data_IF_947343299377
#
_entry.id   IF_947343299377
#
_cell.length_a   1.000
_cell.length_b   1.000
_cell.length_c   1.000
_cell.angle_alpha   90.00
_cell.angle_beta   90.00
_cell.angle_gamma   90.00
#
_symmetry.space_group_name_H-M   'P 1'
#
loop_
_entity.id
_entity.type
_entity.pdbx_description
1 polymer ?
#
# COMPACT_ATOMS: atom_id res chain seq x y z
N UNK A 1 81.56 -1.51 -34.15
CA UNK A 1 82.49 -2.56 -33.70
C UNK A 1 82.16 -2.52 -32.65
N UNK A 2 82.26 -4.16 -31.96
CA UNK A 2 83.38 -5.62 -31.60
C UNK A 2 82.93 -4.69 -29.83
N UNK A 3 82.31 -5.60 -29.24
CA UNK A 3 82.83 -7.41 -28.81
C UNK A 3 82.05 -8.22 -27.75
N UNK A 4 81.23 -8.88 -27.66
CA UNK A 4 81.08 -10.01 -27.36
C UNK A 4 82.31 -10.46 -26.05
N UNK A 5 82.03 -10.92 -25.12
CA UNK A 5 81.72 -12.20 -24.95
C UNK A 5 81.18 -12.62 -23.73
N UNK A 6 80.47 -14.32 -23.94
CA UNK A 6 80.62 -15.21 -22.88
C UNK A 6 80.29 -15.13 -21.40
N UNK A 7 79.08 -16.29 -21.63
CA UNK A 7 78.95 -17.63 -20.84
C UNK A 7 79.57 -17.89 -19.35
N UNK A 8 78.54 -17.88 -18.09
CA UNK A 8 79.03 -18.99 -17.42
C UNK A 8 77.77 -19.28 -16.72
N UNK A 9 77.24 -20.75 -16.72
CA UNK A 9 76.33 -21.78 -16.25
C UNK A 9 76.55 -21.58 -14.33
N UNK A 10 76.21 -21.67 -13.31
CA UNK A 10 75.95 -22.54 -12.72
C UNK A 10 74.56 -23.16 -12.14
N UNK A 11 74.31 -24.25 -12.37
CA UNK A 11 73.61 -24.91 -11.72
C UNK A 11 72.93 -25.13 -10.12
N UNK A 12 71.74 -25.08 -9.89
CA UNK A 12 71.85 -25.14 -8.26
C UNK A 12 70.70 -25.92 -7.96
N UNK A 13 71.08 -27.21 -7.64
CA UNK A 13 69.21 -27.78 -7.29
C UNK A 13 69.18 -27.55 -5.77
N UNK A 14 68.18 -26.83 -5.43
CA UNK A 14 67.11 -26.36 -4.19
C UNK A 14 66.11 -27.32 -4.46
N UNK A 15 65.78 -28.30 -3.65
CA UNK A 15 64.94 -28.94 -3.30
C UNK A 15 63.64 -28.35 -2.42
N UNK A 16 62.72 -27.76 -2.93
CA UNK A 16 61.79 -27.17 -2.30
C UNK A 16 60.46 -28.17 -1.87
N UNK A 17 60.73 -27.95 -0.22
CA UNK A 17 59.61 -28.80 0.58
C UNK A 17 58.43 -29.21 -0.05
N UNK A 18 57.56 -30.14 -0.24
CA UNK A 18 56.32 -30.06 -0.73
C UNK A 18 54.97 -30.27 0.34
N UNK A 19 55.32 -29.68 1.80
CA UNK A 19 54.44 -29.48 2.50
C UNK A 19 53.75 -27.90 2.70
N UNK A 20 54.01 -27.27 2.02
CA UNK A 20 53.57 -25.68 1.97
C UNK A 20 52.26 -25.40 0.90
N UNK A 21 52.10 -26.05 0.26
CA UNK A 21 51.30 -25.94 -0.79
C UNK A 21 49.62 -26.34 -0.71
N UNK A 22 49.30 -27.30 0.66
CA UNK A 22 48.70 -27.88 0.76
C UNK A 22 47.91 -27.35 1.84
N UNK A 23 48.32 -26.06 2.73
CA UNK A 23 47.70 -25.37 3.50
C UNK A 23 46.90 -24.08 3.15
N UNK A 24 47.27 -23.55 1.96
CA UNK A 24 46.95 -22.72 1.06
C UNK A 24 45.03 -23.07 0.72
N UNK A 25 45.03 -24.41 0.41
CA UNK A 25 44.04 -24.73 -0.80
C UNK A 25 42.70 -24.88 0.31
N UNK A 26 42.85 -25.41 1.91
CA UNK A 26 42.27 -25.50 2.80
C UNK A 26 41.46 -24.21 3.37
N UNK A 27 42.27 -23.25 3.17
CA UNK A 27 42.21 -21.90 3.94
C UNK A 27 40.98 -21.28 2.81
N UNK A 28 40.77 -21.57 1.60
CA UNK A 28 39.84 -20.53 0.40
C UNK A 28 38.65 -21.22 0.40
N UNK A 29 38.06 -22.36 0.94
CA UNK A 29 36.91 -23.28 1.07
C UNK A 29 36.12 -23.09 2.11
N UNK A 30 36.22 -22.08 2.61
CA UNK A 30 35.07 -21.88 4.36
C UNK A 30 35.00 -20.10 4.30
N UNK A 31 35.17 -19.72 2.95
CA UNK A 31 34.60 -18.25 2.27
C UNK A 31 33.25 -18.33 1.46
N UNK A 32 32.68 -19.38 1.35
CA UNK A 32 31.39 -19.18 0.93
C UNK A 32 30.39 -19.30 1.80
N UNK A 33 30.48 -17.89 2.15
CA UNK A 33 29.38 -17.33 2.91
C UNK A 33 28.18 -17.77 2.45
N UNK A 34 27.48 -18.75 3.04
CA UNK A 34 26.12 -19.02 2.92
C UNK A 34 25.25 -17.71 2.76
N UNK A 35 24.88 -17.07 1.52
CA UNK A 35 23.83 -16.21 0.99
C UNK A 35 22.51 -17.61 1.30
N UNK A 36 22.10 -17.44 3.11
CA UNK A 36 21.35 -17.99 3.36
C UNK A 36 20.09 -16.97 2.69
N UNK A 37 19.82 -17.97 1.37
CA UNK A 37 18.32 -17.13 0.79
C UNK A 37 17.67 -17.50 1.84
N UNK A 38 16.81 -15.87 2.57
CA UNK A 38 16.14 -15.91 3.63
C UNK A 38 14.64 -16.97 3.16
N UNK A 39 14.25 -17.91 4.04
CA UNK A 39 13.20 -18.95 3.65
C UNK A 39 12.41 -17.74 3.40
N UNK A 40 11.84 -18.34 2.15
CA UNK A 40 10.21 -17.10 2.09
C UNK A 40 9.02 -17.11 2.94
N UNK A 41 9.24 -18.14 3.46
CA UNK A 41 8.09 -18.12 5.05
C UNK A 41 8.74 -17.38 6.24
N UNK A 42 9.90 -16.66 6.07
CA UNK A 42 10.69 -15.88 7.13
C UNK A 42 10.39 -14.31 6.15
N UNK A 43 10.59 -13.95 5.10
CA UNK A 43 10.08 -13.15 4.29
C UNK A 43 9.03 -12.35 4.24
N UNK A 44 8.01 -13.57 4.27
CA UNK A 44 6.54 -13.57 4.27
C UNK A 44 5.99 -13.56 5.45
N UNK A 45 6.18 -13.91 6.78
CA UNK A 45 5.60 -14.35 7.29
C UNK A 45 5.09 -15.99 7.43
N UNK A 46 4.08 -16.56 8.47
CA UNK A 46 3.73 -17.84 8.03
C UNK A 46 2.99 -18.32 7.36
N UNK A 47 2.29 -19.66 6.66
CA UNK A 47 1.39 -19.88 5.66
C UNK A 47 0.25 -18.72 5.88
N UNK A 48 -0.45 -18.52 4.60
CA UNK A 48 -1.52 -18.00 4.84
C UNK A 48 -2.88 -18.86 5.33
N UNK A 49 -3.43 -17.96 6.62
CA UNK A 49 -4.29 -19.23 6.99
C UNK A 49 -5.40 -19.48 6.17
N UNK A 50 -5.81 -20.81 5.72
CA UNK A 50 -6.89 -21.65 4.90
C UNK A 50 -8.21 -20.55 4.63
N UNK A 51 -8.63 -19.88 5.77
CA UNK A 51 -10.04 -19.21 5.81
C UNK A 51 -9.72 -17.95 5.55
N UNK A 52 -8.91 -17.43 5.62
CA UNK A 52 -8.42 -16.46 4.39
C UNK A 52 -8.19 -16.21 3.07
N UNK A 53 -7.49 -17.46 2.38
CA UNK A 53 -7.50 -17.78 1.20
C UNK A 53 -8.63 -17.66 0.37
N UNK A 54 -9.44 -18.63 1.44
CA UNK A 54 -10.95 -18.96 0.77
C UNK A 54 -11.80 -17.77 0.61
N UNK A 55 -11.64 -16.77 1.51
CA UNK A 55 -12.48 -15.62 1.37
C UNK A 55 -11.77 -14.72 0.79
N UNK A 56 -10.87 -14.97 0.29
CA UNK A 56 -9.77 -13.71 -0.87
C UNK A 56 -10.21 -14.67 -2.27
N UNK A 57 -9.87 -15.40 -2.38
CA UNK A 57 -10.49 -16.05 -3.53
C UNK A 57 -12.30 -16.11 -4.02
N UNK A 58 -12.97 -16.00 -3.36
CA UNK A 58 -14.26 -15.96 -3.58
C UNK A 58 -14.62 -14.31 -3.96
N UNK A 59 -14.13 -13.68 -2.94
CA UNK A 59 -14.02 -12.27 -3.41
C UNK A 59 -13.39 -12.10 -4.22
N UNK A 60 -12.21 -11.90 -4.89
CA UNK A 60 -12.02 -11.68 -6.26
C UNK A 60 -12.74 -12.64 -7.38
N UNK A 61 -13.22 -13.40 -7.12
CA UNK A 61 -14.02 -13.91 -7.72
C UNK A 61 -15.36 -13.92 -8.60
N UNK A 62 -16.37 -13.00 -7.12
CA UNK A 62 -17.25 -12.16 -7.30
C UNK A 62 -17.03 -10.48 -7.96
N UNK A 63 -15.94 -9.63 -7.65
CA UNK A 63 -15.62 -8.75 -7.92
C UNK A 63 -15.04 -8.66 -9.16
N UNK A 64 -14.76 -10.00 -10.36
CA UNK A 64 -14.15 -9.95 -11.81
C UNK A 64 -15.51 -10.40 -12.28
N UNK A 65 -16.78 -10.73 -11.76
CA UNK A 65 -17.85 -11.11 -12.02
C UNK A 65 -18.86 -9.86 -12.53
N UNK A 66 -18.49 -8.80 -11.20
CA UNK A 66 -19.09 -7.97 -10.98
C UNK A 66 -18.47 -6.72 -12.02
N UNK A 67 -17.54 -6.68 -12.33
CA UNK A 67 -16.74 -5.73 -13.25
C UNK A 67 -17.00 -5.32 -14.69
N UNK A 68 -17.52 -4.43 -15.08
CA UNK A 68 -18.16 -3.92 -16.03
C UNK A 68 -17.56 -4.41 -17.49
N UNK A 69 -17.85 -3.81 -19.09
CA UNK A 69 -17.00 -4.16 -19.87
C UNK A 69 -15.94 -2.76 -20.05
N UNK A 70 -16.26 -1.71 -19.46
CA UNK A 70 -15.59 -0.51 -19.24
C UNK A 70 -14.46 -0.33 -18.25
N UNK A 71 -14.45 -1.83 -17.04
CA UNK A 71 -13.53 -1.99 -16.17
C UNK A 71 -14.07 -1.11 -15.03
N UNK A 72 -14.95 -1.13 -14.64
CA UNK A 72 -15.87 -0.24 -13.31
C UNK A 72 -16.64 -1.12 -12.44
N UNK A 73 -16.84 -0.89 -11.13
CA UNK A 73 -17.66 -1.43 -10.21
C UNK A 73 -19.29 -0.62 -10.04
N UNK A 74 -20.23 -1.12 -10.21
CA UNK A 74 -21.51 -0.35 -9.89
C UNK A 74 -22.08 -0.48 -8.51
N UNK A 75 -22.61 0.42 -7.78
CA UNK A 75 -22.94 -0.54 -6.57
C UNK A 75 -23.77 1.09 -6.04
N UNK A 76 -23.63 1.81 -4.92
CA UNK A 76 -24.44 2.18 -4.10
C UNK A 76 -23.52 3.63 -3.71
N UNK A 77 -22.28 3.50 -3.53
CA UNK A 77 -20.93 4.32 -3.61
C UNK A 77 -19.75 4.10 -4.33
N UNK A 78 -21.06 4.33 -6.33
CA UNK A 78 -19.85 3.97 -6.94
C UNK A 78 -18.84 4.89 -7.31
N UNK A 79 -17.33 4.90 -8.19
CA UNK A 79 -17.01 6.02 -8.65
C UNK A 79 -15.25 5.14 -8.96
N UNK A 80 -14.06 6.42 -8.99
CA UNK A 80 -12.76 6.22 -9.04
C UNK A 80 -12.59 5.45 -7.63
N UNK A 81 -12.40 5.75 -6.41
CA UNK A 81 -12.37 5.62 -5.51
C UNK A 81 -12.73 4.27 -5.38
N UNK A 82 -13.70 3.46 -5.87
CA UNK A 82 -14.26 2.11 -5.56
C UNK A 82 -13.63 1.34 -6.80
N UNK A 83 -13.52 1.40 -7.54
CA UNK A 83 -12.82 1.54 -8.79
C UNK A 83 -11.35 0.78 -8.22
N UNK A 84 -10.98 1.81 -7.94
CA UNK A 84 -9.46 2.06 -6.88
C UNK A 84 -9.73 0.66 -5.39
N UNK A 85 -10.35 0.47 -5.06
CA UNK A 85 -10.86 -0.40 -3.55
C UNK A 85 -10.71 -1.72 -4.30
N UNK A 86 -11.63 -2.09 -5.78
CA UNK A 86 -11.16 -3.15 -6.28
C UNK A 86 -10.53 -3.80 -6.74
N UNK A 87 -9.10 -2.65 -7.46
CA UNK A 87 -8.48 -2.83 -7.85
C UNK A 87 -7.11 -3.30 -7.18
N UNK A 88 -7.08 -2.25 -5.73
CA UNK A 88 -6.03 -2.67 -5.21
C UNK A 88 -6.56 -4.03 -4.78
N UNK A 89 -7.66 -4.78 -4.78
CA UNK A 89 -8.00 -6.00 -4.09
C UNK A 89 -7.15 -6.82 -4.35
N UNK A 90 -7.26 -6.92 -6.21
CA UNK A 90 -6.57 -7.66 -6.51
C UNK A 90 -5.22 -7.89 -6.99
N UNK A 91 -4.67 -6.58 -6.88
CA UNK A 91 -2.91 -6.71 -6.18
C UNK A 91 -2.21 -6.66 -5.19
N UNK A 92 -3.61 -7.03 -4.15
CA UNK A 92 -2.65 -7.17 -2.84
C UNK A 92 -2.95 -8.59 -2.66
N UNK A 93 -3.74 -9.31 -3.66
CA UNK A 93 -3.81 -11.16 -3.12
C UNK A 93 -2.42 -11.54 -3.80
N UNK A 94 -1.88 -10.41 -4.51
CA UNK A 94 -0.90 -11.14 -5.66
C UNK A 94 -1.21 -11.16 -6.82
N UNK A 95 -2.33 -11.14 -7.56
CA UNK A 95 -2.29 -11.52 -8.85
C UNK A 95 -2.13 -10.21 -9.69
N UNK A 96 -1.43 -10.88 -10.86
CA UNK A 96 -0.21 -10.02 -11.54
C UNK A 96 -1.06 -9.64 -12.75
N UNK A 97 -0.43 -7.79 -12.94
CA UNK A 97 -1.62 -7.59 -13.67
C UNK A 97 -1.21 -7.65 -15.13
N UNK A 98 -0.07 -8.43 -15.69
CA UNK A 98 0.36 -8.54 -17.07
C UNK A 98 -0.44 -9.45 -17.43
N UNK A 99 -0.32 -10.76 -16.56
CA UNK A 99 -0.65 -12.22 -16.49
C UNK A 99 -1.47 -12.71 -16.30
N UNK A 100 -2.35 -13.77 -16.31
CA UNK A 100 -3.02 -14.35 -15.35
C UNK A 100 -4.44 -14.19 -15.85
N UNK A 101 -5.66 -14.76 -14.90
CA UNK A 101 -6.99 -15.13 -15.33
C UNK A 101 -7.31 -13.48 -14.65
N UNK A 102 -6.43 -12.63 -13.78
CA UNK A 102 -7.32 -11.22 -14.02
C UNK A 102 -6.32 -10.52 -14.10
N UNK A 103 -5.49 -10.87 -15.05
CA UNK A 103 -4.67 -9.62 -15.58
C UNK A 103 -5.85 -8.64 -16.45
N UNK A 104 -6.70 -9.28 -17.21
CA UNK A 104 -7.67 -8.51 -17.85
C UNK A 104 -8.51 -7.00 -16.96
N UNK A 105 -8.70 -7.86 -15.88
CA UNK A 105 -9.38 -6.78 -15.21
C UNK A 105 -9.20 -6.13 -14.17
N UNK A 106 -7.49 -6.39 -13.95
CA UNK A 106 -6.66 -5.27 -13.29
C UNK A 106 -6.25 -4.20 -14.75
N UNK A 107 -6.44 -4.50 -16.05
CA UNK A 107 -5.66 -3.44 -17.11
C UNK A 107 -7.31 -2.81 -16.96
N UNK A 108 -8.44 -3.50 -17.27
CA UNK A 108 -9.79 -2.58 -17.50
C UNK A 108 -10.07 -1.48 -16.28
N UNK A 109 -9.39 -2.11 -15.18
CA UNK A 109 -9.78 -1.12 -13.77
C UNK A 109 -9.11 0.40 -13.82
N UNK A 110 -7.84 -0.36 -14.22
CA UNK A 110 -6.19 1.04 -14.76
C UNK A 110 -7.17 1.97 -15.54
N UNK A 111 -7.62 1.58 -16.77
CA UNK A 111 -7.94 2.04 -17.51
C UNK A 111 -9.25 3.17 -17.50
N UNK A 112 -10.14 2.62 -16.58
CA UNK A 112 -11.33 3.39 -16.43
C UNK A 112 -11.07 4.10 -15.55
N UNK A 113 -10.00 4.10 -14.49
CA UNK A 113 -9.48 5.26 -13.63
C UNK A 113 -9.22 6.11 -14.13
N UNK A 114 -7.88 6.17 -15.26
CA UNK A 114 -7.24 6.98 -15.46
C UNK A 114 -8.04 7.98 -16.85
N UNK A 115 -9.39 7.08 -17.04
CA UNK A 115 -10.76 8.11 -18.46
C UNK A 115 -11.42 8.87 -17.75
N UNK A 116 -11.55 8.66 -16.20
CA UNK A 116 -12.58 9.33 -15.03
C UNK A 116 -12.37 10.24 -15.35
N UNK A 117 -10.60 10.78 -14.99
CA UNK A 117 -9.57 11.48 -15.04
C UNK A 117 -10.61 12.94 -14.96
N UNK A 118 -10.67 13.72 -14.59
CA UNK A 118 -10.51 15.18 -15.37
C UNK A 118 -9.23 15.81 -16.20
N UNK A 119 -9.37 16.18 -17.13
CA UNK A 119 -7.83 16.29 -17.99
C UNK A 119 -7.43 17.40 -17.48
N UNK A 120 -8.05 18.51 -16.90
CA UNK A 120 -7.99 20.14 -16.79
C UNK A 120 -7.38 20.42 -15.30
N UNK A 121 -7.64 19.72 -14.36
CA UNK A 121 -7.65 19.26 -12.91
C UNK A 121 -7.07 18.54 -12.46
N UNK A 122 -6.97 17.59 -13.11
CA UNK A 122 -6.26 15.76 -12.65
C UNK A 122 -6.98 15.03 -11.62
N UNK A 123 -8.60 15.76 -11.30
CA UNK A 123 -9.43 15.51 -10.22
C UNK A 123 -9.78 13.91 -10.52
N UNK A 124 -9.88 13.31 -9.57
CA UNK A 124 -10.27 11.81 -9.98
C UNK A 124 -11.85 11.99 -9.51
N UNK A 125 -13.08 11.90 -9.98
CA UNK A 125 -14.04 12.50 -9.65
C UNK A 125 -15.49 11.87 -7.89
N UNK A 126 -16.08 12.18 -7.69
CA UNK A 126 -17.12 12.11 -6.98
C UNK A 126 -16.88 12.32 -5.53
N UNK A 127 -15.45 12.78 -4.95
CA UNK A 127 -15.02 13.10 -3.63
C UNK A 127 -13.50 12.93 -3.42
N UNK A 128 -12.81 13.80 -2.57
CA UNK A 128 -11.57 13.83 -2.22
C UNK A 128 -11.19 12.19 -1.56
N UNK A 129 -12.44 11.84 -0.82
CA UNK A 129 -12.22 9.89 -0.29
C UNK A 129 -11.87 9.37 -1.98
N UNK A 130 -12.71 9.66 -2.80
CA UNK A 130 -12.35 8.71 -4.19
C UNK A 130 -11.29 9.14 -5.38
N UNK A 131 -10.82 10.28 -4.80
CA UNK A 131 -9.52 11.23 -5.27
C UNK A 131 -8.46 10.60 -4.38
N UNK A 132 -8.27 10.41 -3.20
CA UNK A 132 -7.41 9.61 -2.19
C UNK A 132 -7.12 8.24 -2.47
N UNK A 133 -8.35 6.99 -2.58
CA UNK A 133 -8.26 6.16 -2.90
C UNK A 133 -7.38 5.83 -4.43
N UNK A 134 -8.47 6.51 -5.46
CA UNK A 134 -7.80 6.01 -6.98
C UNK A 134 -6.61 6.14 -7.06
N UNK A 135 -5.83 7.26 -6.42
CA UNK A 135 -4.82 7.67 -6.58
C UNK A 135 -3.96 6.72 -6.03
N UNK A 136 -4.22 6.29 -4.94
CA UNK A 136 -3.60 5.00 -4.04
C UNK A 136 -3.27 4.18 -4.88
N UNK A 137 -4.70 3.34 -5.46
CA UNK A 137 -4.63 2.55 -6.44
C UNK A 137 -4.10 2.66 -7.44
N UNK A 138 -3.95 3.57 -8.30
CA UNK A 138 -2.72 4.12 -9.17
C UNK A 138 -1.26 3.89 -9.29
N UNK A 139 -1.21 4.48 -7.79
CA UNK A 139 0.36 4.17 -7.31
C UNK A 139 0.78 2.98 -6.94
N UNK A 140 0.08 1.71 -6.60
CA UNK A 140 0.40 0.59 -6.51
C UNK A 140 0.26 -0.52 -7.61
N UNK A 141 -0.63 0.16 -8.50
CA UNK A 141 -0.26 -0.34 -10.25
C UNK A 141 1.16 0.11 -10.97
N UNK A 142 1.77 1.47 -10.58
CA UNK A 142 2.56 1.92 -11.43
C UNK A 142 3.93 1.52 -11.12
N UNK A 143 4.65 0.48 -12.04
CA UNK A 143 5.46 0.03 -12.27
C UNK A 143 5.23 -1.57 -12.20
N UNK A 144 4.36 -2.13 -11.84
CA UNK A 144 3.48 -3.79 -12.01
C UNK A 144 3.08 -3.54 -13.18
N UNK A 145 2.12 -2.25 -13.50
CA UNK A 145 1.72 -2.72 -14.73
C UNK A 145 2.12 -2.34 -16.45
N UNK A 146 2.63 -3.31 -16.81
CA UNK A 146 2.79 -2.97 -18.71
C UNK A 146 1.72 -2.01 -19.23
N UNK A 147 2.74 -0.66 -18.99
CA UNK A 147 1.62 0.20 -20.44
C UNK A 147 1.79 -0.65 -21.92
N UNK A 148 2.69 -1.69 -22.59
CA UNK A 148 2.01 -1.75 -24.09
C UNK A 148 1.07 -2.27 -23.59
N UNK A 149 1.21 -3.68 -22.66
CA UNK A 149 -0.46 -4.46 -22.61
C UNK A 149 -1.44 -3.74 -21.99
N UNK A 150 -1.56 -2.69 -20.99
CA UNK A 150 -2.25 -1.23 -21.05
C UNK A 150 -3.66 -1.07 -21.87
N UNK A 151 -2.73 -0.62 -23.22
CA UNK A 151 -3.54 0.27 -23.79
C UNK A 151 -3.52 -0.71 -25.15
N UNK A 152 -3.58 -1.83 -25.29
CA UNK A 152 -3.47 -2.91 -26.19
C UNK A 152 -4.64 -2.70 -26.97
N UNK A 153 -4.23 -2.35 -28.25
CA UNK A 153 -5.78 -2.41 -29.17
C UNK A 153 -6.26 -1.10 -29.14
N UNK A 154 -6.25 -0.06 -27.98
CA UNK A 154 -6.91 1.09 -27.69
C UNK A 154 -6.03 2.44 -27.94
N UNK A 155 -6.07 3.78 -28.59
CA UNK A 155 -5.81 4.65 -28.34
C UNK A 155 -5.49 4.66 -26.80
N UNK A 156 -3.83 5.42 -26.22
CA UNK A 156 -3.78 6.03 -24.85
C UNK A 156 -4.74 7.35 -24.52
N UNK A 157 -5.02 7.42 -23.52
CA UNK A 157 -5.94 9.13 -23.08
C UNK A 157 -4.51 9.23 -22.38
N UNK A 158 -3.65 8.62 -22.03
CA UNK A 158 -2.50 9.12 -20.80
C UNK A 158 -1.69 8.26 -20.70
N UNK A 159 -0.62 8.55 -20.28
CA UNK A 159 0.05 7.33 -19.21
C UNK A 159 -0.42 7.17 -17.92
N UNK A 160 0.07 6.45 -17.47
CA UNK A 160 -0.02 6.02 -15.63
C UNK A 160 0.88 7.11 -15.03
N UNK A 161 1.51 7.34 -15.56
CA UNK A 161 2.85 8.24 -15.17
C UNK A 161 1.98 9.84 -15.18
N UNK A 162 1.16 9.84 -16.04
CA UNK A 162 0.90 11.12 -16.28
C UNK A 162 -0.10 11.19 -15.34
N UNK A 163 -1.25 10.46 -15.57
CA UNK A 163 -2.20 10.28 -14.52
C UNK A 163 -2.12 10.71 -12.77
N UNK A 164 -0.64 10.14 -12.35
CA UNK A 164 -0.47 10.07 -11.13
C UNK A 164 0.08 11.33 -11.06
N UNK A 165 0.38 12.30 -11.97
CA UNK A 165 1.28 13.13 -11.82
C UNK A 165 -0.13 14.66 -11.76
N UNK A 166 -0.80 14.59 -12.56
CA UNK A 166 -2.02 15.21 -12.52
C UNK A 166 -2.73 14.82 -11.38
N UNK A 167 -2.99 14.20 -10.62
CA UNK A 167 -3.65 13.57 -9.86
C UNK A 167 -2.61 14.31 -8.37
N UNK A 168 -1.68 14.17 -8.19
CA UNK A 168 -1.10 14.82 -7.15
C UNK A 168 -0.90 16.50 -7.18
N UNK A 169 -0.85 16.97 -8.61
CA UNK A 169 -1.47 18.12 -8.50
C UNK A 169 -2.59 18.85 -8.37
N UNK A 170 -3.62 17.91 -8.65
CA UNK A 170 -4.96 18.51 -7.81
C UNK A 170 -5.15 18.36 -6.21
N UNK A 171 -4.15 17.05 -5.93
CA UNK A 171 -4.50 17.64 -4.26
C UNK A 171 -3.88 18.64 -3.83
N UNK A 172 -2.39 19.17 -4.39
CA UNK A 172 -1.63 20.17 -3.90
C UNK A 172 -2.57 21.49 -4.16
N UNK A 173 -3.34 21.76 -5.24
CA UNK A 173 -3.96 22.30 -5.23
C UNK A 173 -5.31 22.66 -4.55
N UNK A 174 -5.84 21.67 -4.32
CA UNK A 174 -6.94 21.42 -3.45
C UNK A 174 -6.83 21.87 -2.04
N UNK A 175 -5.92 21.32 -1.28
CA UNK A 175 -5.11 21.97 -0.20
C UNK A 175 -5.19 23.32 0.17
N UNK A 176 -4.80 24.24 -1.05
CA UNK A 176 -4.57 26.12 -0.64
C UNK A 176 -5.66 25.93 -0.69
N UNK A 177 -7.00 25.93 -0.98
CA UNK A 177 -7.91 26.19 -0.64
C UNK A 177 -8.38 26.09 0.55
N UNK A 178 -7.60 25.68 1.54
CA UNK A 178 -8.19 25.55 3.27
C UNK A 178 -6.66 25.99 3.71
N UNK A 179 -6.83 26.64 4.84
CA UNK A 179 -6.23 27.17 6.16
C UNK A 179 -5.46 26.12 6.92
N UNK A 180 -6.14 24.92 6.73
CA UNK A 180 -6.17 23.72 7.82
C UNK A 180 -5.08 22.92 7.05
N UNK A 181 -4.45 22.45 6.26
CA UNK A 181 -3.87 22.06 5.59
C UNK A 181 -4.46 20.37 5.50
N UNK A 182 -5.88 19.86 5.68
CA UNK A 182 -5.77 18.64 5.14
C UNK A 182 -7.11 18.69 4.40
N UNK A 183 -7.66 18.06 3.48
CA UNK A 183 -8.94 17.53 2.67
C UNK A 183 -10.15 17.63 3.45
N UNK A 184 -11.45 18.08 2.50
CA UNK A 184 -12.50 17.75 2.73
C UNK A 184 -13.28 17.09 1.21
N UNK A 185 -14.81 16.76 1.36
CA UNK A 185 -15.30 15.82 0.17
C UNK A 185 -15.21 16.78 -1.22
N UNK A 186 -14.86 17.16 -1.58
CA UNK A 186 -14.27 18.43 -2.77
C UNK A 186 -13.66 19.42 -2.55
N UNK A 187 -12.76 19.53 -4.34
CA UNK A 187 -11.80 19.99 -4.21
C UNK A 187 -11.65 21.71 -3.83
N UNK A 188 -12.51 22.30 -3.80
CA UNK A 188 -12.57 23.44 -3.58
C UNK A 188 -13.35 23.59 -2.00
N UNK A 189 -13.28 22.98 -1.32
CA UNK A 189 -13.35 22.40 0.41
C UNK A 189 -12.54 23.69 0.68
N UNK A 190 -13.28 24.30 2.00
CA UNK A 190 -12.38 25.71 2.67
C UNK A 190 -11.98 24.95 4.03
N UNK A 191 -12.45 23.63 4.56
CA UNK A 191 -12.25 23.06 5.34
C UNK A 191 -11.67 21.72 5.32
N UNK A 192 -11.67 20.78 6.41
CA UNK A 192 -10.68 19.67 6.19
C UNK A 192 -11.36 18.79 7.55
N UNK A 193 -11.51 17.36 6.67
CA UNK A 193 -11.46 16.40 7.58
C UNK A 193 -10.95 15.49 7.79
N UNK A 194 -10.53 14.48 8.75
CA UNK A 194 -9.46 13.89 9.00
C UNK A 194 -9.59 12.54 8.59
N UNK A 195 -10.82 12.09 7.65
CA UNK A 195 -10.84 10.41 7.15
C UNK A 195 -10.99 10.79 5.50
N UNK A 196 -10.96 12.06 4.87
CA UNK A 196 -10.91 12.39 4.00
C UNK A 196 -9.49 12.94 3.70
N UNK A 197 -8.69 13.44 4.77
CA UNK A 197 -7.32 14.03 4.58
C UNK A 197 -6.35 12.57 4.79
N UNK A 198 -6.93 11.53 5.66
CA UNK A 198 -5.85 10.39 6.16
C UNK A 198 -6.14 9.49 4.48
N UNK A 199 -7.29 9.84 3.95
CA UNK A 199 -7.24 8.93 2.68
C UNK A 199 -6.61 9.75 0.97
N UNK A 200 -6.54 11.24 1.27
CA UNK A 200 -5.46 11.62 0.34
C UNK A 200 -4.08 11.39 0.40
N UNK A 201 -3.54 11.58 1.74
CA UNK A 201 -2.52 11.52 2.13
C UNK A 201 -1.57 9.95 1.90
N UNK A 202 -2.73 8.88 2.14
CA UNK A 202 -2.09 7.93 1.66
C UNK A 202 -1.72 7.76 0.32
N UNK A 203 -2.47 8.12 0.00
CA UNK A 203 -2.24 8.25 -1.90
C UNK A 203 -1.08 8.92 -2.12
N UNK A 204 -0.76 9.86 -1.77
CA UNK A 204 0.24 11.02 -2.06
C UNK A 204 1.46 10.14 -1.37
N UNK A 205 1.24 9.26 0.08
CA UNK A 205 2.78 8.50 0.25
C UNK A 205 2.88 7.53 -0.76
N UNK A 206 2.03 6.67 -1.13
CA UNK A 206 1.92 6.35 -2.11
C UNK A 206 2.33 6.16 -3.46
N UNK A 207 2.40 7.21 -4.12
CA UNK A 207 2.86 8.34 -4.84
C UNK A 207 4.29 8.29 -4.91
N UNK A 208 5.03 9.12 -3.67
CA UNK A 208 6.25 8.99 -3.38
C UNK A 208 6.93 7.93 -2.80
N UNK A 209 6.41 6.53 -2.54
CA UNK A 209 6.93 5.37 -2.51
C UNK A 209 7.17 4.90 -3.76
N UNK A 210 5.91 5.15 -5.45
CA UNK A 210 6.25 4.72 -6.72
C UNK A 210 7.40 5.64 -7.39
N UNK A 211 8.08 6.73 -6.40
CA UNK A 211 8.34 7.12 -7.53
C UNK A 211 8.44 8.65 -7.83
N UNK A 212 6.95 8.83 -7.62
CA UNK A 212 6.70 10.22 -8.09
C UNK A 212 6.85 11.38 -7.63
N UNK A 213 6.79 12.52 -7.85
CA UNK A 213 7.35 14.01 -7.25
C UNK A 213 6.15 14.68 -6.67
N UNK A 214 6.22 14.40 -5.37
CA UNK A 214 5.57 14.86 -4.41
C UNK A 214 5.83 15.67 -3.08
N UNK A 215 5.33 16.77 -3.16
CA UNK A 215 5.65 17.88 -2.52
C UNK A 215 5.63 17.82 -0.96
N UNK A 216 6.98 18.15 -0.03
CA UNK A 216 6.77 18.11 1.14
C UNK A 216 6.61 18.75 1.77
N UNK A 217 6.15 19.91 0.82
CA UNK A 217 5.19 21.03 2.36
C UNK A 217 3.71 20.41 2.41
N UNK A 218 3.48 20.01 0.75
CA UNK A 218 1.69 19.27 1.04
C UNK A 218 1.72 18.20 1.90
N UNK A 219 2.50 17.42 2.27
CA UNK A 219 2.46 15.90 2.75
C UNK A 219 2.28 16.64 4.52
N UNK A 220 3.16 17.84 5.02
CA UNK A 220 4.12 18.24 6.27
C UNK A 220 2.48 18.99 6.87
N UNK A 221 1.83 19.66 6.08
CA UNK A 221 0.56 20.46 6.24
C UNK A 221 -0.55 19.62 6.53
N UNK A 222 -0.68 18.16 5.97
CA UNK A 222 -1.64 17.39 5.98
C UNK A 222 -1.23 16.62 7.36
N UNK A 223 0.30 16.01 7.48
CA UNK A 223 0.77 15.35 9.08
C UNK A 223 0.53 16.67 10.04
N UNK A 224 0.56 17.64 10.40
CA UNK A 224 0.36 19.07 10.96
C UNK A 224 -0.98 19.15 11.61
N UNK A 225 -2.17 18.73 10.04
CA UNK A 225 -3.47 18.94 10.49
C UNK A 225 -3.66 17.74 11.23
N UNK A 226 -3.00 16.81 11.14
CA UNK A 226 -3.57 14.99 11.92
C UNK A 226 -3.37 14.76 12.89
N UNK A 227 -2.03 15.87 13.52
CA UNK A 227 -1.23 16.18 14.64
C UNK A 227 -1.88 16.67 15.34
N UNK A 228 -2.69 18.03 15.18
CA UNK A 228 -3.62 19.07 16.01
C UNK A 228 -4.69 18.36 16.38
N UNK A 229 -4.97 17.59 15.04
CA UNK A 229 -6.69 16.95 15.67
C UNK A 229 -6.49 15.58 16.15
N UNK A 230 -5.16 15.18 17.08
CA UNK A 230 -5.16 13.83 17.89
C UNK A 230 -4.99 14.74 19.18
N UNK A 231 -5.88 13.66 20.47
CA UNK A 231 -5.83 14.21 21.85
C UNK A 231 -4.53 13.35 22.26
N UNK A 232 -4.53 13.48 23.33
CA UNK A 232 -3.50 13.23 24.44
C UNK A 232 -3.73 11.55 24.64
N UNK A 233 -5.27 10.97 25.03
CA UNK A 233 -5.47 9.95 24.94
C UNK A 233 -5.79 8.93 23.51
N UNK A 234 -4.95 9.69 22.79
CA UNK A 234 -5.19 9.20 21.06
C UNK A 234 -6.48 9.16 20.53
N UNK A 235 -7.62 9.78 20.93
CA UNK A 235 -8.78 10.03 20.65
C UNK A 235 -8.54 11.15 19.28
N UNK A 236 -9.13 11.13 18.18
CA UNK A 236 -8.90 11.77 16.90
C UNK A 236 -10.34 12.62 16.39
N UNK A 237 -9.77 13.84 16.78
CA UNK A 237 -11.02 14.74 16.13
C UNK A 237 -11.63 14.71 14.86
N UNK A 238 -12.94 14.72 14.61
CA UNK A 238 -13.69 14.76 12.91
C UNK A 238 -13.16 15.34 11.96
N UNK A 239 -13.32 16.77 12.43
CA UNK A 239 -12.79 18.07 11.72
C UNK A 239 -12.01 19.20 12.52
N UNK A 240 -11.19 19.71 12.17
CA UNK A 240 -10.24 20.98 12.00
C UNK A 240 -10.32 21.54 13.81
N UNK A 241 -9.93 20.69 14.88
CA UNK A 241 -10.06 20.82 15.98
C UNK A 241 -11.48 21.15 16.84
N UNK A 242 -12.65 21.64 16.06
CA UNK A 242 -13.89 22.21 16.10
C UNK A 242 -15.05 21.08 16.29
N UNK A 243 -15.47 19.84 15.63
CA UNK A 243 -15.99 18.85 16.24
C UNK A 243 -15.30 17.97 17.25
N UNK A 244 -16.15 18.03 17.49
CA UNK A 244 -15.94 16.71 19.25
C UNK A 244 -15.33 15.58 19.03
N UNK A 245 -14.47 15.59 19.89
CA UNK A 245 -13.71 14.31 20.38
C UNK A 245 -15.14 12.92 20.34
N UNK A 246 -15.69 13.17 19.31
CA UNK A 246 -17.03 11.71 18.95
C UNK A 246 -15.84 10.58 18.62
N UNK A 247 -16.41 9.59 19.44
CA UNK A 247 -15.23 8.19 19.44
C UNK A 247 -15.72 7.94 18.46
N UNK A 248 -14.60 7.49 17.19
CA UNK A 248 -14.81 6.34 16.07
C UNK A 248 -12.98 6.03 16.20
N UNK A 249 -12.93 5.21 16.18
CA UNK A 249 -11.98 4.22 16.11
C UNK A 249 -10.99 4.34 14.52
N UNK A 250 -12.18 4.43 13.83
CA UNK A 250 -11.72 4.85 12.49
C UNK A 250 -10.50 5.57 12.28
N UNK A 251 -11.19 6.90 13.01
CA UNK A 251 -9.98 8.27 13.19
C UNK A 251 -8.47 7.99 13.67
N UNK A 252 -8.46 7.44 14.72
CA UNK A 252 -7.76 7.00 15.65
C UNK A 252 -6.69 5.82 14.67
N UNK A 253 -7.61 4.75 14.41
CA UNK A 253 -6.89 4.01 13.13
C UNK A 253 -5.50 5.02 11.97
N UNK A 254 -6.63 5.68 11.30
CA UNK A 254 -5.92 6.17 10.46
C UNK A 254 -4.61 7.26 10.93
N UNK A 255 -4.63 7.99 11.60
CA UNK A 255 -3.84 8.86 12.15
C UNK A 255 -2.68 7.79 13.07
N UNK A 256 -2.75 6.59 13.62
CA UNK A 256 -1.39 5.59 13.47
C UNK A 256 -0.99 5.28 12.46
N UNK A 257 -1.62 4.84 11.38
CA UNK A 257 -1.59 4.71 9.91
C UNK A 257 -0.54 5.70 9.37
N UNK A 258 -1.29 6.42 9.05
CA UNK A 258 -0.37 7.77 8.63
C UNK A 258 0.71 8.04 9.34
N UNK A 259 1.17 8.03 10.49
CA UNK A 259 2.01 9.05 11.15
C UNK A 259 2.81 6.98 10.87
N UNK A 260 2.64 6.03 11.02
CA UNK A 260 3.74 5.15 10.61
C UNK A 260 4.30 5.25 9.33
N UNK A 261 3.35 4.97 8.43
CA UNK A 261 3.69 5.01 6.78
C UNK A 261 4.84 6.19 6.52
N UNK A 262 4.57 7.32 6.99
CA UNK A 262 5.06 8.83 7.17
C UNK A 262 6.60 8.62 8.10
N UNK A 263 6.69 7.71 8.51
CA UNK A 263 8.04 7.81 9.46
C UNK A 263 7.89 8.07 11.09
N UNK A 264 7.09 8.42 11.08
CA UNK A 264 6.70 9.28 12.58
C UNK A 264 6.68 8.66 13.90
N UNK A 265 6.66 7.13 13.59
CA UNK A 265 6.23 6.21 15.04
C UNK A 265 6.49 6.81 16.66
N UNK A 266 8.16 7.79 16.26
CA UNK A 266 8.41 8.48 17.50
C UNK A 266 7.64 9.22 17.96
N UNK A 267 6.30 10.02 17.33
CA UNK A 267 5.91 10.99 17.78
C UNK A 267 4.67 10.62 19.13
N UNK A 268 4.33 11.55 20.36
CA UNK A 268 3.80 11.24 20.89
C UNK A 268 1.76 10.79 20.79
N UNK A 269 1.73 11.04 19.65
CA UNK A 269 0.53 11.28 18.65
C UNK A 269 0.56 9.77 18.27
N UNK A 270 1.49 9.20 17.98
CA UNK A 270 1.87 7.68 17.19
C UNK A 270 1.40 7.12 18.07
N UNK A 271 2.35 7.13 19.18
CA UNK A 271 1.89 6.47 20.61
C UNK A 271 0.98 6.48 21.01
N UNK A 272 0.27 7.47 21.02
CA UNK A 272 -1.02 7.95 21.96
C UNK A 272 -2.20 7.05 20.85
N UNK A 273 -2.02 6.97 19.86
CA UNK A 273 -3.16 6.56 18.83
C UNK A 273 -3.03 5.22 18.87
N UNK A 274 -1.94 4.43 19.03
CA UNK A 274 -1.42 3.44 18.92
C UNK A 274 -1.91 2.68 20.02
N UNK A 275 -1.78 3.24 21.47
CA UNK A 275 -2.50 2.80 22.84
C UNK A 275 -3.41 2.96 22.70
N UNK A 276 -4.38 3.55 21.90
CA UNK A 276 -5.60 3.94 22.08
C UNK A 276 -6.42 2.60 21.30
N UNK A 277 -5.76 2.60 20.14
CA UNK A 277 -6.25 1.09 19.30
C UNK A 277 -6.22 -0.61 19.93
N UNK A 278 -4.95 -0.52 20.11
CA UNK A 278 -4.52 -1.51 20.80
C UNK A 278 -4.97 -2.08 21.83
N UNK A 279 -5.52 -1.22 23.19
CA UNK A 279 -6.44 -1.10 24.24
C UNK A 279 -7.83 -1.60 24.00
N UNK A 280 -8.52 -1.77 22.57
CA UNK A 280 -9.80 -2.07 22.09
C UNK A 280 -10.02 -2.75 21.05
N UNK A 281 -9.12 -3.63 20.71
CA UNK A 281 -9.10 -4.74 19.85
C UNK A 281 -10.53 -5.51 19.49
N UNK A 282 -11.12 -5.44 20.51
CA UNK A 282 -12.63 -6.30 20.62
C UNK A 282 -13.80 -4.91 19.91
N UNK A 283 -13.56 -4.21 20.18
CA UNK A 283 -14.18 -2.98 19.32
C UNK A 283 -14.91 -2.84 17.91
N UNK A 284 -16.28 -2.91 17.80
CA UNK A 284 -16.80 -2.92 16.50
C UNK A 284 -17.56 -1.48 16.34
N UNK A 285 -16.95 -0.97 15.15
CA UNK A 285 -18.26 0.21 14.47
C UNK A 285 -19.31 -0.23 13.92
N UNK A 286 -20.14 0.22 14.11
CA UNK A 286 -21.31 -0.25 14.05
C UNK A 286 -21.93 0.59 12.73
N UNK A 287 -21.63 1.84 12.05
CA UNK A 287 -20.99 2.22 10.65
C UNK A 287 -20.13 2.25 10.40
N UNK A 288 -19.82 2.11 8.80
CA UNK A 288 -18.73 1.95 8.00
C UNK A 288 -17.26 0.72 8.89
N UNK A 289 -17.95 -0.10 8.75
CA UNK A 289 -17.44 -1.15 9.37
C UNK A 289 -16.07 -1.88 8.77
N UNK A 290 -16.42 -1.66 7.47
CA UNK A 290 -15.49 -2.43 5.99
C UNK A 290 -14.54 -1.28 6.55
N UNK A 291 -14.98 0.12 6.27
CA UNK A 291 -13.66 1.21 6.45
C UNK A 291 -12.88 1.05 7.81
N UNK A 292 -13.57 0.84 9.04
CA UNK A 292 -12.54 0.53 9.78
C UNK A 292 -11.72 -0.55 9.96
N UNK A 293 -12.47 -1.72 9.59
CA UNK A 293 -11.47 -2.85 9.58
C UNK A 293 -10.08 -2.63 8.83
N UNK A 294 -10.33 -1.89 7.73
CA UNK A 294 -9.03 -1.66 7.00
C UNK A 294 -8.28 -0.98 7.28
N UNK A 295 -8.23 0.38 7.82
CA UNK A 295 -7.72 0.89 8.46
C UNK A 295 -7.00 0.55 9.69
N UNK A 296 -7.75 -0.65 10.54
CA UNK A 296 -7.23 -1.48 11.77
C UNK A 296 -6.09 -2.08 11.01
N UNK A 297 -6.25 -3.48 10.42
CA UNK A 297 -5.61 -3.36 10.02
C UNK A 297 -4.07 -3.23 9.73
N UNK A 298 -3.99 -2.28 9.38
CA UNK A 298 -3.06 -2.13 8.51
C UNK A 298 -2.51 -0.84 9.85
N UNK A 299 -2.99 -0.30 10.75
CA UNK A 299 -2.50 0.18 11.51
C UNK A 299 -1.85 -0.57 12.71
N UNK A 300 -2.86 -1.40 12.92
CA UNK A 300 -1.73 -2.65 13.64
C UNK A 300 -0.61 -3.02 13.57
N UNK A 301 -0.80 -3.61 11.96
CA UNK A 301 0.39 -4.06 11.47
C UNK A 301 1.63 -3.46 11.14
N UNK A 302 1.35 -1.90 10.94
CA UNK A 302 2.15 -1.25 11.30
C UNK A 302 2.86 -0.83 12.74
N UNK A 303 2.14 -0.78 13.30
CA UNK A 303 2.34 -0.31 15.15
C UNK A 303 2.65 -1.64 15.92
N UNK A 304 2.16 -2.51 15.63
CA UNK A 304 1.97 -3.90 16.58
C UNK A 304 1.38 -4.88 16.55
N UNK A 305 2.47 -5.37 15.81
CA UNK A 305 2.69 -6.88 15.20
C UNK A 305 1.85 -7.75 15.79
N UNK A 306 1.94 -8.16 17.17
CA UNK A 306 1.35 -9.25 18.05
C UNK A 306 -0.29 -8.54 18.21
N UNK A 307 -0.31 -7.20 18.24
CA UNK A 307 -2.01 -6.92 18.51
C UNK A 307 -2.73 -7.00 17.40
N UNK A 308 -2.03 -6.68 15.95
CA UNK A 308 -2.49 -7.52 14.93
C UNK A 308 -3.26 -8.84 14.17
N UNK A 309 -2.10 -9.66 15.27
CA UNK A 309 -2.20 -11.23 14.90
C UNK A 309 -3.40 -12.19 15.69
N UNK A 310 -3.21 -10.81 16.54
CA UNK A 310 -4.67 -11.45 17.69
C UNK A 310 -6.04 -10.71 16.54
N UNK A 311 -5.92 -9.81 16.48
CA UNK A 311 -7.51 -9.10 15.93
C UNK A 311 -7.29 -9.63 14.41
N UNK A 312 -6.53 -9.72 13.17
CA UNK A 312 -6.03 -10.11 12.50
C UNK A 312 -7.14 -11.72 12.28
N UNK A 313 -6.93 -12.18 13.41
CA UNK A 313 -7.64 -14.10 13.69
C UNK A 313 -8.73 -13.69 13.97
N UNK A 314 -9.24 -13.05 14.17
CA UNK A 314 -10.55 -12.94 14.79
C UNK A 314 -11.75 -11.85 13.68
N UNK A 315 -10.97 -11.24 12.64
CA UNK A 315 -11.60 -10.53 12.08
C UNK A 315 -11.96 -11.53 10.77
N UNK A 316 -10.58 -12.75 10.59
CA UNK A 316 -10.45 -13.71 9.57
C UNK A 316 -11.53 -13.99 9.32
N UNK A 317 -11.93 -15.02 11.07
CA UNK A 317 -12.99 -15.39 11.08
C UNK A 317 -14.62 -14.91 11.12
N UNK A 318 -15.10 -13.74 11.07
CA UNK A 318 -15.96 -13.05 11.01
C UNK A 318 -15.81 -12.97 9.55
N UNK A 319 -15.04 -12.46 8.76
CA UNK A 319 -15.43 -12.62 7.77
C UNK A 319 -15.39 -13.56 6.75
N UNK A 320 -15.20 -14.86 6.94
CA UNK A 320 -15.46 -16.26 7.01
C UNK A 320 -16.52 -16.52 6.82
N UNK A 321 -17.31 -16.03 8.33
CA UNK A 321 -18.91 -16.57 8.69
C UNK A 321 -19.79 -15.72 7.97
N UNK A 322 -19.60 -14.59 7.74
CA UNK A 322 -20.24 -13.17 7.50
C UNK A 322 -19.94 -12.93 5.67
N UNK A 323 -19.13 -13.69 5.28
CA UNK A 323 -19.27 -13.25 3.12
C UNK A 323 -20.53 -14.68 2.96
N UNK A 324 -21.31 -13.49 1.82
CA UNK A 324 -22.33 -14.22 1.19
C UNK A 324 -21.63 -15.71 0.51
N UNK A 325 -23.10 -16.65 -0.05
CA UNK A 325 -22.27 -17.36 -0.64
C UNK A 325 -21.89 -17.33 -1.94
N UNK A 326 -21.89 -16.36 -2.26
CA UNK A 326 -21.69 -15.69 -4.21
C UNK A 326 -20.08 -15.16 -3.92
N UNK A 327 -19.52 -15.24 -2.69
CA UNK A 327 -18.59 -14.12 -2.16
C UNK A 327 -18.37 -12.91 -1.96
N UNK A 328 -20.12 -12.39 -2.16
CA UNK A 328 -19.68 -10.90 -1.95
C UNK A 328 -19.86 -10.47 -0.45
N UNK A 329 -19.69 -9.30 -0.27
CA UNK A 329 -19.83 -8.84 1.22
C UNK A 329 -21.22 -7.72 1.04
N UNK A 330 -22.24 -7.95 1.51
CA UNK A 330 -23.07 -6.84 1.42
C UNK A 330 -23.74 -6.74 -0.13
N UNK A 331 -23.27 -7.47 -0.71
CA UNK A 331 -23.51 -7.68 -2.87
C UNK A 331 -23.09 -6.06 -2.69
N UNK A 332 -21.89 -5.61 -2.48
CA UNK A 332 -21.60 -4.21 -3.10
C UNK A 332 -20.01 -4.43 -3.08
N UNK A 333 -19.28 -4.03 -4.42
CA UNK A 333 -17.76 -4.22 -4.65
C UNK A 333 -17.30 -3.20 -3.49
N UNK A 334 -17.71 -2.15 -2.98
CA UNK A 334 -17.08 -1.38 -1.70
C UNK A 334 -16.49 -2.31 -0.81
N UNK A 335 -18.14 -2.97 -0.11
CA UNK A 335 -17.74 -3.69 1.29
C UNK A 335 -16.85 -5.13 0.41
N UNK A 336 -17.21 -5.23 -0.40
CA UNK A 336 -16.42 -6.64 -0.62
C UNK A 336 -14.67 -6.24 -1.33
N UNK A 337 -14.49 -5.16 -1.59
CA UNK A 337 -13.09 -4.83 -1.55
C UNK A 337 -12.52 -4.37 -0.22
N UNK A 338 -13.02 -3.54 0.17
CA UNK A 338 -12.75 -2.97 2.06
C UNK A 338 -12.51 -4.24 2.20
N UNK A 339 -13.40 -5.38 2.74
CA UNK A 339 -13.10 -6.81 3.39
C UNK A 339 -12.05 -7.12 2.57
N UNK A 340 -11.43 -7.66 2.14
CA UNK A 340 -10.30 -8.72 1.18
C UNK A 340 -9.13 -7.44 1.91
N UNK A 341 -9.08 -6.08 1.80
CA UNK A 341 -8.45 -5.24 2.00
C UNK A 341 -7.69 -5.17 3.69
N UNK A 342 -9.04 -5.75 4.14
CA UNK A 342 -8.64 -5.64 5.39
C UNK A 342 -7.80 -7.00 6.24
N UNK A 343 -7.63 -8.01 5.01
CA UNK A 343 -7.44 -9.63 4.99
C UNK A 343 -5.71 -10.00 4.00
N UNK A 344 -5.62 -8.45 3.43
CA UNK A 344 -4.30 -8.23 2.76
C UNK A 344 -3.28 -8.29 3.13
N UNK A 345 -2.68 -7.91 3.93
CA UNK A 345 -1.68 -8.06 4.60
C UNK A 345 -1.15 -9.66 5.58
N UNK A 346 -1.93 -10.41 4.82
CA UNK A 346 -1.52 -12.06 5.18
C UNK A 346 -0.74 -12.29 4.15
N UNK A 347 -0.93 -11.48 2.86
CA UNK A 347 -0.62 -12.17 1.44
C UNK A 347 1.03 -10.19 0.99
N UNK A 348 0.81 -9.71 1.71
CA UNK A 348 2.15 -8.70 1.39
C UNK A 348 2.67 -8.36 -0.01
N UNK A 349 1.71 -8.11 -0.58
CA UNK A 349 1.92 -7.94 -2.13
C UNK A 349 1.89 -6.23 -2.05
N UNK A 350 1.12 -5.38 -1.76
CA UNK A 350 1.43 -3.94 -1.81
C UNK A 350 2.87 -3.24 -1.18
N UNK A 351 3.43 -2.62 -1.78
CA UNK A 351 4.77 -1.89 -1.38
C UNK A 351 4.17 -1.04 -0.16
N UNK A 352 3.01 -0.18 -0.41
CA UNK A 352 3.10 0.39 0.71
C UNK A 352 2.11 0.27 2.22
N UNK A 353 2.58 -0.99 2.07
CA UNK A 353 2.37 -1.97 3.57
C UNK A 353 3.52 -2.56 4.11
N UNK A 354 4.58 -2.33 3.38
CA UNK A 354 5.98 -3.03 3.30
C UNK A 354 6.78 -1.92 3.73
N UNK A 355 7.10 -0.69 4.15
CA UNK A 355 7.95 0.43 4.18
C UNK A 355 7.58 0.88 5.50
#
# INVERSE_FOLDING_TARGET
MNKHPTASTRTFHGRVPMNRLMAGMLGLLLLTSHVCAQDPALRFGGAIPQEVETVYERGLAWLAGKQTEEGRWQGGNDGAGVDGICLMAFLAGGEDPNFGRYAPHIRRAVRAIIRSQDATTGYLPNSMYHHGFAMLALSEAYGAVDESLLWEGEKPVRTLAQALDLAIRCAGTSQKNNRWGGWRYMPSSSDADTSVTGAVLMGLLAARNAGMEVSDEVIDAALEYMRRSTGKDGSVAYSGGFGGFGESMNRSAIATLVAAVSKHKESDEFKATLKHITERLEHSEGNYKEYFRYYMAQALFQGDYVSWQKWNAATARVLSETQAPDGSFNNGPYETGMSLLALALNYRFLPVYER
#
